data_IF_909860454531
#
_entry.id   IF_909860454531
#
_cell.length_a   1.000
_cell.length_b   1.000
_cell.length_c   1.000
_cell.angle_alpha   90.00
_cell.angle_beta   90.00
_cell.angle_gamma   90.00
#
_symmetry.space_group_name_H-M   'P 1'
#
loop_
_entity.id
_entity.type
_entity.pdbx_description
1 polymer ?
#
# COMPACT_ATOMS: atom_id res chain seq x y z
N UNK A 1 -5.53 -21.18 -16.14
CA UNK A 1 -5.40 -20.03 -16.05
C UNK A 1 -5.32 -19.29 -17.49
N UNK A 2 -5.88 -18.12 -17.53
CA UNK A 2 -5.46 -17.20 -18.91
C UNK A 2 -4.41 -16.11 -18.65
N UNK A 3 -3.74 -16.69 -18.70
CA UNK A 3 -2.25 -15.74 -19.03
C UNK A 3 -2.34 -14.51 -19.10
N UNK A 4 -2.33 -13.38 -17.87
CA UNK A 4 -2.86 -11.81 -18.78
C UNK A 4 -1.78 -11.32 -19.53
N UNK A 5 -1.92 -11.01 -20.33
CA UNK A 5 -1.04 -9.84 -21.91
C UNK A 5 0.22 -9.25 -20.70
N UNK A 6 -0.12 -8.91 -19.92
CA UNK A 6 0.99 -7.71 -18.94
C UNK A 6 1.16 -8.55 -18.07
N UNK A 7 2.27 -8.01 -17.32
CA UNK A 7 3.02 -8.66 -16.48
C UNK A 7 2.37 -7.72 -14.61
N UNK A 8 1.83 -8.35 -13.81
CA UNK A 8 0.53 -7.76 -13.18
C UNK A 8 1.71 -7.74 -11.38
N UNK A 9 1.89 -6.50 -11.08
CA UNK A 9 2.36 -6.36 -9.34
C UNK A 9 1.26 -5.87 -8.71
N UNK A 10 0.46 -6.57 -7.80
CA UNK A 10 0.12 -6.02 -7.13
C UNK A 10 0.79 -5.46 -5.70
N UNK A 11 0.49 -3.67 -5.49
CA UNK A 11 0.78 -3.42 -4.49
C UNK A 11 0.40 -3.12 -3.10
N UNK A 12 -0.61 -3.31 -3.33
CA UNK A 12 -1.18 -3.73 -1.73
C UNK A 12 -1.81 -5.08 -1.74
N UNK A 13 -0.99 -5.48 -0.76
CA UNK A 13 -1.57 -6.81 -0.13
C UNK A 13 -1.37 -7.31 1.26
N UNK A 14 -2.61 -7.23 1.89
CA UNK A 14 -2.14 -7.19 3.41
C UNK A 14 -2.26 -9.12 3.50
N UNK A 15 -1.32 -9.58 4.83
CA UNK A 15 -1.01 -11.13 5.15
C UNK A 15 -0.58 -11.06 6.33
N UNK A 16 -1.12 -12.28 7.27
CA UNK A 16 -1.14 -12.50 8.25
C UNK A 16 -1.09 -13.69 8.65
N UNK A 17 0.05 -14.15 9.79
CA UNK A 17 0.20 -15.65 10.24
C UNK A 17 -1.27 -16.22 10.35
N UNK A 18 -1.35 -17.38 9.53
CA UNK A 18 -2.56 -17.68 9.77
C UNK A 18 -3.01 -18.25 11.36
N UNK A 19 -2.43 -18.42 12.17
CA UNK A 19 -2.94 -18.36 13.20
C UNK A 19 -3.76 -17.33 13.83
N UNK A 20 -3.59 -16.00 13.49
CA UNK A 20 -4.36 -15.02 13.35
C UNK A 20 -4.97 -14.23 12.56
N UNK A 21 -4.68 -14.71 11.17
CA UNK A 21 -5.62 -14.16 10.21
C UNK A 21 -6.82 -14.02 10.09
N UNK A 22 -7.87 -14.85 10.61
CA UNK A 22 -9.20 -14.53 10.44
C UNK A 22 -9.59 -13.33 11.89
N UNK A 23 -9.05 -13.41 13.33
CA UNK A 23 -9.03 -12.45 13.72
C UNK A 23 -8.55 -10.82 13.36
N UNK A 24 -7.22 -10.69 12.71
CA UNK A 24 -6.57 -9.63 11.62
C UNK A 24 -8.03 -9.46 10.74
N UNK A 25 -8.25 -9.87 10.19
CA UNK A 25 -9.57 -9.68 9.23
C UNK A 25 -10.57 -9.01 9.64
N UNK A 26 -10.99 -9.77 10.78
CA UNK A 26 -12.37 -9.29 11.23
C UNK A 26 -12.36 -7.80 11.94
N UNK A 27 -11.09 -8.04 12.53
CA UNK A 27 -10.62 -6.55 13.29
C UNK A 27 -10.62 -5.60 12.04
N UNK A 28 -10.12 -5.58 10.95
CA UNK A 28 -10.14 -4.75 9.77
C UNK A 28 -11.91 -4.33 9.30
N UNK A 29 -12.46 -5.62 9.15
CA UNK A 29 -14.10 -5.33 8.98
C UNK A 29 -14.80 -4.83 9.67
N UNK A 30 -14.67 -4.80 10.99
CA UNK A 30 -15.25 -4.01 11.73
C UNK A 30 -14.94 -3.08 12.04
N UNK A 31 -13.59 -2.27 11.84
CA UNK A 31 -12.72 -0.43 11.43
C UNK A 31 -13.58 -0.29 10.23
N UNK A 32 -14.13 -0.89 9.44
CA UNK A 32 -14.20 -0.32 7.97
C UNK A 32 -15.61 -0.54 7.89
N UNK A 33 -16.74 -1.64 8.76
CA UNK A 33 -17.82 -1.79 8.69
C UNK A 33 -17.73 -2.36 7.44
N UNK A 34 -17.09 -3.02 6.44
CA UNK A 34 -16.86 -3.94 5.44
C UNK A 34 -16.59 -5.26 5.93
N UNK A 35 -16.67 -5.94 4.66
CA UNK A 35 -16.50 -7.50 4.73
C UNK A 35 -15.39 -8.11 4.16
N UNK A 36 -14.13 -8.45 4.28
CA UNK A 36 -13.19 -9.13 3.80
C UNK A 36 -13.68 -10.06 2.78
N UNK A 37 -13.18 -10.44 1.24
CA UNK A 37 -13.69 -11.49 0.55
C UNK A 37 -12.47 -12.72 1.09
N UNK A 38 -11.28 -12.21 1.13
CA UNK A 38 -9.93 -13.18 1.03
C UNK A 38 -9.74 -13.54 2.51
N UNK A 39 -8.95 -14.22 2.85
CA UNK A 39 -8.54 -14.90 4.11
C UNK A 39 -7.44 -14.17 4.96
N UNK A 40 -7.06 -13.41 4.39
CA UNK A 40 -5.88 -12.70 4.79
C UNK A 40 -4.38 -13.69 4.93
N UNK A 41 -4.63 -14.90 4.31
CA UNK A 41 -3.22 -15.62 4.72
C UNK A 41 -2.39 -15.57 3.12
N UNK A 42 -0.96 -15.69 3.08
CA UNK A 42 -0.49 -16.02 2.04
C UNK A 42 -1.15 -16.93 0.87
N UNK A 43 -1.06 -18.00 1.44
CA UNK A 43 -2.11 -19.13 0.75
C UNK A 43 -3.29 -18.71 -0.20
N UNK A 44 -4.13 -17.89 0.81
CA UNK A 44 -5.44 -17.60 0.03
C UNK A 44 -5.30 -16.55 -0.63
N UNK A 45 -3.78 -15.13 -0.48
CA UNK A 45 -3.59 -14.28 -1.24
C UNK A 45 -3.07 -15.47 -2.77
N UNK A 46 -1.72 -15.79 -2.85
CA UNK A 46 -1.43 -16.63 -4.37
C UNK A 46 -2.76 -17.45 -4.70
N UNK A 47 -3.73 -17.64 -4.01
CA UNK A 47 -4.88 -18.75 -4.78
C UNK A 47 -5.54 -17.61 -5.39
N UNK A 48 -5.65 -16.69 -4.72
CA UNK A 48 -6.85 -15.70 -5.39
C UNK A 48 -6.06 -14.65 -6.76
N UNK A 49 -4.45 -14.51 -6.60
CA UNK A 49 -4.64 -13.70 -7.68
C UNK A 49 -3.14 -14.81 -8.37
N UNK A 50 -3.28 -15.62 -8.62
CA UNK A 50 -3.24 -17.02 -9.22
C UNK A 50 -3.96 -17.18 -10.38
N UNK A 51 -5.35 -16.95 -10.02
CA UNK A 51 -6.72 -17.13 -10.57
C UNK A 51 -6.94 -15.45 -11.88
N UNK A 52 -6.32 -14.38 -10.71
CA UNK A 52 -6.64 -13.63 -11.83
C UNK A 52 -5.36 -13.13 -12.46
N UNK A 53 -4.48 -13.68 -12.37
CA UNK A 53 -3.50 -13.91 -13.06
C UNK A 53 -2.25 -12.94 -12.87
N UNK A 54 -2.37 -12.68 -11.72
CA UNK A 54 -1.26 -11.95 -10.97
C UNK A 54 -0.04 -12.23 -10.84
N UNK A 55 1.34 -11.85 -11.31
CA UNK A 55 2.47 -12.41 -10.80
C UNK A 55 3.50 -12.12 -9.93
N UNK A 56 3.05 -10.54 -9.00
CA UNK A 56 3.97 -10.55 -7.88
C UNK A 56 3.04 -9.41 -6.98
N UNK A 57 3.07 -9.36 -5.89
CA UNK A 57 2.65 -9.05 -4.52
C UNK A 57 3.70 -8.14 -3.83
N UNK A 58 3.42 -7.10 -3.33
CA UNK A 58 3.89 -6.06 -2.40
C UNK A 58 2.78 -6.27 -1.15
N UNK A 59 3.77 -7.63 -0.52
CA UNK A 59 2.81 -7.74 0.76
C UNK A 59 3.38 -6.65 2.11
N UNK A 60 2.44 -6.47 2.90
CA UNK A 60 2.46 -5.95 4.40
C UNK A 60 1.72 -6.16 5.61
N UNK A 61 1.81 -5.98 6.73
CA UNK A 61 1.08 -5.85 7.55
C UNK A 61 1.55 -4.52 8.94
N UNK A 62 0.25 -4.27 9.82
CA UNK A 62 0.52 -3.13 10.05
C UNK A 62 0.47 -3.40 11.77
N UNK A 63 1.50 -2.90 12.45
CA UNK A 63 1.92 -3.25 13.73
C UNK A 63 1.05 -2.01 14.84
N UNK A 64 0.07 -2.33 15.41
CA UNK A 64 -0.65 -1.25 15.99
C UNK A 64 -0.18 -1.28 17.38
N UNK A 65 0.80 -1.45 17.73
CA UNK A 65 1.87 -1.09 18.74
C UNK A 65 3.33 -1.52 18.84
N UNK A 66 4.10 -0.93 19.59
CA UNK A 66 5.76 -0.45 19.22
C UNK A 66 6.16 -2.19 18.83
N UNK A 67 5.56 -3.23 20.39
CA UNK A 67 6.11 -4.45 20.54
C UNK A 67 6.14 -5.76 19.43
N UNK A 68 4.87 -5.47 18.10
CA UNK A 68 4.27 -5.98 17.21
C UNK A 68 5.68 -5.82 16.00
N UNK A 69 6.43 -4.37 16.47
CA UNK A 69 7.23 -4.35 15.00
C UNK A 69 8.02 -5.59 14.23
N UNK A 70 9.01 -5.83 15.61
CA UNK A 70 10.24 -6.55 15.29
C UNK A 70 9.25 -7.89 14.42
N UNK A 71 8.29 -8.69 15.50
CA UNK A 71 7.56 -9.32 15.06
C UNK A 71 6.90 -9.91 13.44
N UNK A 72 5.84 -8.50 13.57
CA UNK A 72 5.35 -8.79 12.03
C UNK A 72 6.48 -8.53 11.08
N UNK A 73 7.92 -7.99 11.10
CA UNK A 73 8.93 -7.53 10.08
C UNK A 73 9.44 -8.98 9.65
N UNK A 74 10.03 -9.77 10.73
CA UNK A 74 10.31 -11.31 10.72
C UNK A 74 9.35 -12.21 9.96
N UNK A 75 7.98 -12.22 10.60
CA UNK A 75 7.01 -12.71 9.60
C UNK A 75 6.96 -12.27 8.34
N UNK A 76 6.74 -11.24 7.76
CA UNK A 76 6.81 -10.74 6.13
C UNK A 76 8.13 -11.09 5.68
N UNK A 77 9.22 -10.80 6.34
CA UNK A 77 10.52 -11.02 5.70
C UNK A 77 10.54 -13.17 5.37
N UNK A 78 10.17 -13.96 7.01
CA UNK A 78 9.70 -15.55 6.37
C UNK A 78 9.09 -15.36 5.29
N UNK A 79 7.71 -15.05 4.67
CA UNK A 79 7.41 -14.85 4.19
C UNK A 79 7.98 -15.04 2.07
N UNK A 80 8.59 -13.58 2.39
CA UNK A 80 8.92 -13.43 0.85
C UNK A 80 10.34 -14.60 0.95
N UNK A 81 10.99 -14.86 1.65
CA UNK A 81 12.04 -15.88 1.50
C UNK A 81 11.71 -17.04 0.92
N UNK A 82 10.08 -17.64 1.37
CA UNK A 82 9.61 -18.56 0.88
C UNK A 82 9.12 -18.81 -0.31
N UNK A 83 8.64 -17.47 -0.80
CA UNK A 83 7.73 -16.99 -2.42
C UNK A 83 9.16 -16.05 -3.13
N UNK A 84 10.36 -16.62 -3.20
CA UNK A 84 11.37 -15.85 -4.10
C UNK A 84 10.92 -15.14 -5.54
N UNK A 85 10.87 -13.85 -5.51
CA UNK A 85 10.65 -13.09 -7.02
C UNK A 85 8.99 -13.14 -7.04
N UNK A 86 7.75 -13.80 -6.24
CA UNK A 86 6.64 -13.69 -6.21
C UNK A 86 6.37 -12.56 -5.47
N UNK A 87 6.85 -12.79 -3.90
CA UNK A 87 6.53 -11.52 -2.98
C UNK A 87 7.77 -10.46 -2.84
N UNK A 88 7.53 -9.03 -2.64
CA UNK A 88 8.15 -8.69 -1.80
C UNK A 88 7.40 -7.79 -0.53
N UNK A 89 8.82 -7.93 0.29
CA UNK A 89 7.64 -7.30 1.54
C UNK A 89 7.94 -6.18 1.51
N UNK A 90 7.26 -5.15 2.62
CA UNK A 90 7.07 -4.03 3.09
C UNK A 90 6.85 -4.44 4.94
N UNK A 91 8.18 -3.64 5.30
CA UNK A 91 8.08 -3.73 6.84
C UNK A 91 6.90 -2.79 7.06
N UNK A 92 6.94 -2.80 8.80
CA UNK A 92 5.93 -1.19 9.95
C UNK A 92 6.54 -1.20 10.75
N UNK A 93 6.49 0.37 10.64
CA UNK A 93 6.86 0.85 11.99
C UNK A 93 5.72 1.46 12.93
N UNK A 94 5.99 1.77 14.49
CA UNK A 94 5.55 2.48 15.05
C UNK A 94 5.95 4.05 15.63
N UNK A 95 5.27 4.95 16.02
CA UNK A 95 5.63 6.08 15.75
C UNK A 95 5.99 6.43 18.03
N UNK A 96 5.20 5.51 17.87
CA UNK A 96 5.74 4.95 20.11
C UNK A 96 7.09 4.15 19.90
N UNK A 97 7.54 3.83 18.98
CA UNK A 97 8.71 2.88 19.52
C UNK A 97 9.90 3.56 20.05
N UNK A 98 10.28 3.25 21.10
CA UNK A 98 11.42 3.57 21.43
C UNK A 98 13.10 3.50 20.90
N UNK A 99 13.22 2.76 20.16
CA UNK A 99 14.15 2.78 19.28
C UNK A 99 13.79 2.75 17.35
N UNK A 100 13.34 3.61 17.11
CA UNK A 100 12.84 3.71 15.71
C UNK A 100 13.93 3.42 14.63
N UNK A 101 15.38 4.00 15.17
CA UNK A 101 16.21 3.49 14.45
C UNK A 101 16.69 2.03 14.10
N UNK A 102 17.04 1.56 15.25
CA UNK A 102 17.03 -0.05 15.46
C UNK A 102 16.19 -0.64 14.54
N UNK A 103 14.63 -0.20 14.48
CA UNK A 103 13.32 -0.56 14.15
C UNK A 103 13.86 -0.72 12.52
N UNK A 104 14.07 0.51 11.98
CA UNK A 104 14.45 0.44 10.37
C UNK A 104 15.81 -0.50 10.25
N UNK A 105 16.98 -0.22 10.88
CA UNK A 105 18.31 -1.06 10.60
C UNK A 105 17.98 -2.70 10.43
N UNK A 106 16.56 -3.14 11.64
CA UNK A 106 16.33 -4.51 11.95
C UNK A 106 15.84 -4.90 10.51
N UNK A 107 14.77 -4.20 10.19
CA UNK A 107 13.77 -4.32 8.82
C UNK A 107 14.52 -4.37 7.35
N UNK A 108 15.66 -3.27 7.35
CA UNK A 108 16.35 -3.66 6.33
C UNK A 108 17.51 -4.62 6.18
N UNK A 109 17.64 -5.21 7.18
CA UNK A 109 18.78 -6.58 7.25
C UNK A 109 18.15 -7.68 6.97
N UNK A 110 16.64 -7.44 6.88
CA UNK A 110 15.75 -8.69 6.85
C UNK A 110 15.15 -8.42 5.23
N UNK A 111 15.83 -7.05 4.32
CA UNK A 111 15.69 -7.34 3.18
C UNK A 111 14.33 -6.69 3.02
N UNK A 112 13.71 -6.25 3.66
CA UNK A 112 12.32 -5.64 3.22
C UNK A 112 12.77 -4.19 2.65
N UNK A 113 12.09 -4.08 1.63
CA UNK A 113 11.75 -2.70 0.33
C UNK A 113 10.99 -1.31 0.76
N UNK A 114 10.33 -1.24 1.88
CA UNK A 114 9.68 0.05 2.45
C UNK A 114 9.19 -0.32 3.22
N UNK A 115 8.17 0.55 3.96
CA UNK A 115 7.82 0.83 5.03
C UNK A 115 6.20 0.46 5.10
N UNK A 116 5.25 -0.04 5.64
CA UNK A 116 3.88 0.32 5.54
C UNK A 116 3.47 1.25 6.76
N UNK A 117 2.77 1.92 6.61
CA UNK A 117 1.91 2.84 7.60
C UNK A 117 0.21 2.77 7.69
N UNK A 118 -0.39 2.88 8.79
CA UNK A 118 -1.83 3.30 8.77
C UNK A 118 -2.30 4.05 9.89
N UNK A 119 -2.40 5.49 9.75
CA UNK A 119 -2.34 6.60 10.80
C UNK A 119 -3.58 6.36 11.57
N UNK A 120 -4.69 6.11 11.04
CA UNK A 120 -5.91 6.06 11.81
C UNK A 120 -5.93 4.56 12.75
N UNK A 121 -5.41 3.28 12.23
CA UNK A 121 -5.56 2.11 12.91
C UNK A 121 -4.14 2.39 14.04
N UNK A 122 -3.33 2.77 13.13
CA UNK A 122 -2.07 3.11 14.60
C UNK A 122 -2.55 4.10 15.43
N UNK A 123 -3.13 5.13 15.70
CA UNK A 123 -3.78 5.95 15.73
C UNK A 123 -2.77 7.64 16.12
N UNK A 124 -1.83 7.88 14.95
CA UNK A 124 -1.65 9.02 14.90
C UNK A 124 -1.93 9.67 13.69
N UNK A 125 -1.51 11.00 14.06
CA UNK A 125 -1.40 11.96 12.48
C UNK A 125 -0.38 11.50 11.87
N UNK A 126 -0.43 12.16 10.20
CA UNK A 126 0.53 11.53 9.54
C UNK A 126 1.87 13.18 9.88
N UNK A 127 1.14 13.85 10.09
CA UNK A 127 2.16 15.35 10.63
C UNK A 127 2.78 15.03 12.21
N UNK A 128 2.05 14.06 12.78
CA UNK A 128 2.57 14.22 14.18
C UNK A 128 4.04 14.33 14.74
N UNK A 129 4.89 15.16 15.45
CA UNK A 129 5.82 15.32 15.70
C UNK A 129 7.05 13.64 15.84
N UNK A 130 6.01 12.91 16.49
CA UNK A 130 6.95 11.25 16.63
C UNK A 130 7.53 10.29 15.46
N UNK A 131 6.27 11.08 14.20
CA UNK A 131 6.95 10.25 13.24
C UNK A 131 7.68 11.21 12.27
N UNK A 132 8.31 12.12 12.59
CA UNK A 132 9.25 12.95 12.10
C UNK A 132 10.94 12.15 11.65
N UNK A 133 11.16 11.58 12.81
CA UNK A 133 12.35 10.21 12.93
C UNK A 133 11.93 9.03 11.63
N UNK A 134 10.40 8.61 11.45
CA UNK A 134 10.39 7.65 11.03
C UNK A 134 10.63 8.20 9.32
N UNK A 135 10.34 9.04 8.88
CA UNK A 135 10.22 10.18 7.93
C UNK A 135 11.87 10.10 7.00
N UNK A 136 12.39 11.11 8.31
CA UNK A 136 13.79 11.39 8.49
C UNK A 136 14.85 10.34 7.78
N UNK A 137 14.55 8.75 8.79
CA UNK A 137 15.26 7.60 8.24
C UNK A 137 14.73 6.56 6.99
N UNK A 138 13.92 7.09 6.78
CA UNK A 138 13.02 6.28 5.54
C UNK A 138 13.74 7.22 4.33
N UNK A 139 13.65 8.52 4.24
CA UNK A 139 14.25 9.55 3.42
C UNK A 139 15.69 9.22 3.25
N UNK A 140 17.21 9.37 3.75
CA UNK A 140 17.89 9.02 4.34
C UNK A 140 18.18 7.80 3.88
N UNK A 141 17.42 6.50 4.16
CA UNK A 141 17.54 4.70 3.52
C UNK A 141 17.03 4.47 2.15
N UNK A 142 16.51 5.59 1.75
CA UNK A 142 15.76 5.28 0.60
C UNK A 142 14.77 4.52 0.46
N UNK A 143 14.02 4.25 1.32
CA UNK A 143 12.67 3.41 1.66
C UNK A 143 11.50 4.26 1.82
N UNK A 144 10.74 3.51 0.45
CA UNK A 144 8.88 3.81 0.15
C UNK A 144 8.67 3.99 1.45
N UNK A 145 7.31 4.86 1.54
CA UNK A 145 6.33 4.35 2.69
C UNK A 145 5.00 4.53 1.48
N UNK A 146 4.12 3.16 2.23
CA UNK A 146 3.20 2.94 1.63
C UNK A 146 2.26 3.54 2.96
N UNK A 147 1.37 4.59 2.70
CA UNK A 147 0.73 5.43 3.70
C UNK A 147 -0.71 5.10 3.68
N UNK A 148 -1.56 4.53 4.28
CA UNK A 148 -3.02 4.80 4.23
C UNK A 148 -3.17 6.19 4.53
N UNK A 149 -4.22 6.55 3.11
CA UNK A 149 -4.76 8.30 3.27
C UNK A 149 -6.26 8.36 2.96
N UNK A 150 -6.58 9.69 3.78
CA UNK A 150 -8.11 9.94 3.64
C UNK A 150 -8.54 8.52 4.64
N UNK A 151 -9.50 8.71 5.19
CA UNK A 151 -10.87 8.73 5.72
C UNK A 151 -12.03 9.78 6.15
N UNK A 152 -12.97 9.68 5.45
CA UNK A 152 -13.78 10.97 6.75
C UNK A 152 -14.35 11.49 7.70
N UNK A 153 -14.14 9.74 8.26
CA UNK A 153 -14.45 10.09 9.69
C UNK A 153 -13.31 10.15 10.60
N UNK A 154 -12.30 10.34 10.71
CA UNK A 154 -10.91 11.02 10.76
C UNK A 154 -10.03 11.70 10.50
N UNK A 155 -9.34 12.16 11.13
CA UNK A 155 -8.40 13.75 10.49
C UNK A 155 -6.96 13.17 10.66
N UNK A 156 -6.75 11.59 11.26
CA UNK A 156 -4.95 11.57 11.16
C UNK A 156 -4.68 11.18 9.83
N UNK A 157 -5.22 10.48 8.51
CA UNK A 157 -4.88 10.10 7.64
C UNK A 157 -5.31 11.18 6.74
N UNK A 158 -5.46 12.90 7.07
CA UNK A 158 -6.23 13.47 6.20
C UNK A 158 -4.93 13.65 4.83
N UNK A 159 -5.12 14.53 3.79
CA UNK A 159 -4.23 14.55 2.97
C UNK A 159 -3.59 15.61 3.05
N UNK A 160 -4.54 16.94 3.99
CA UNK A 160 -3.75 18.11 4.55
C UNK A 160 -2.60 17.66 5.30
N UNK A 161 -2.72 16.99 5.93
CA UNK A 161 -1.19 16.53 6.91
C UNK A 161 0.06 15.27 5.65
N UNK A 162 -0.42 15.13 4.73
CA UNK A 162 0.56 14.52 4.30
C UNK A 162 1.46 15.81 3.71
N UNK A 163 0.75 16.62 2.85
CA UNK A 163 1.51 17.82 1.97
C UNK A 163 2.46 18.68 2.70
N UNK A 164 2.52 18.97 4.01
CA UNK A 164 3.91 18.82 5.04
C UNK A 164 4.94 18.14 5.03
N UNK A 165 4.50 17.11 5.02
CA UNK A 165 5.69 16.28 5.53
C UNK A 165 6.34 15.64 3.87
N UNK A 166 5.83 15.97 2.92
CA UNK A 166 6.12 15.90 1.23
C UNK A 166 7.01 17.07 0.74
N UNK A 167 6.79 18.53 1.67
CA UNK A 167 7.38 19.30 1.56
C UNK A 167 8.19 19.47 2.26
N UNK A 168 8.32 18.92 3.38
CA UNK A 168 10.11 19.19 4.63
C UNK A 168 10.80 18.08 3.95
N UNK A 169 10.64 16.46 3.72
CA UNK A 169 10.90 15.30 2.96
C UNK A 169 11.09 14.93 1.11
N UNK A 170 11.89 16.06 0.58
CA UNK A 170 11.35 16.19 -0.34
C UNK A 170 11.73 14.98 -1.39
N UNK A 171 13.04 14.23 -0.42
CA UNK A 171 13.77 13.12 -1.47
C UNK A 171 12.79 11.88 -0.78
N UNK A 172 12.04 12.04 -0.05
CA UNK A 172 11.57 10.68 0.30
C UNK A 172 10.09 10.36 -0.26
N UNK A 173 10.35 8.92 -1.26
CA UNK A 173 8.89 8.45 -1.85
C UNK A 173 7.86 7.95 -1.06
N UNK A 174 6.62 8.88 -1.07
CA UNK A 174 5.50 8.51 -0.27
C UNK A 174 4.56 7.96 -1.36
N UNK A 175 3.88 6.60 -1.05
CA UNK A 175 2.68 6.04 -1.81
C UNK A 175 1.40 6.20 -1.15
N UNK A 176 0.69 7.25 -1.51
CA UNK A 176 -0.45 7.44 -0.98
C UNK A 176 -1.54 6.11 -1.30
N UNK A 177 -1.87 5.45 -0.31
CA UNK A 177 -2.99 4.44 -0.66
C UNK A 177 -4.53 4.95 -1.12
N UNK A 178 -5.16 4.53 -1.85
CA UNK A 178 -6.53 4.45 -2.17
C UNK A 178 -6.87 5.96 -2.86
N UNK A 179 -5.76 5.78 -3.97
CA UNK A 179 -5.35 7.55 -4.73
C UNK A 179 -5.26 8.76 -3.90
N UNK A 180 -4.57 8.44 -2.97
CA UNK A 180 -4.63 9.39 -1.69
C UNK A 180 -5.57 9.98 -1.18
N UNK A 181 -6.56 9.17 -0.76
CA UNK A 181 -7.72 9.76 0.14
C UNK A 181 -9.15 8.71 -0.20
N UNK A 182 -8.84 7.62 1.18
CA UNK A 182 -10.08 7.02 0.91
C UNK A 182 -11.63 7.56 1.17
N UNK A 183 -12.33 7.27 0.53
CA UNK A 183 -13.84 8.07 0.65
C UNK A 183 -13.90 9.22 0.34
N UNK A 184 -12.64 10.16 0.10
CA UNK A 184 -12.51 10.95 -0.52
C UNK A 184 -11.81 11.77 -1.32
N UNK A 185 -11.46 10.60 -2.40
CA UNK A 185 -10.72 10.38 -3.69
C UNK A 185 -10.65 11.49 -4.35
N UNK A 186 -11.83 11.85 -4.63
CA UNK A 186 -11.86 13.39 -5.91
C UNK A 186 -11.12 14.49 -5.12
N UNK A 187 -11.52 14.95 -3.74
CA UNK A 187 -10.77 15.94 -3.18
C UNK A 187 -9.33 15.99 -3.22
N UNK A 188 -8.69 14.54 -2.98
CA UNK A 188 -7.41 14.01 -2.50
C UNK A 188 -6.61 14.59 -3.53
N UNK A 189 -7.47 13.98 -4.63
CA UNK A 189 -6.62 14.00 -5.62
C UNK A 189 -6.55 15.65 -6.69
N UNK A 190 -7.46 16.43 -6.19
CA UNK A 190 -7.65 17.91 -6.51
C UNK A 190 -6.11 18.71 -5.93
N UNK A 191 -5.80 17.96 -4.58
CA UNK A 191 -5.21 18.76 -3.36
C UNK A 191 -3.70 17.90 -3.74
N UNK A 192 -3.82 16.77 -4.22
CA UNK A 192 -1.97 16.02 -4.03
C UNK A 192 -1.72 15.67 -5.55
N UNK A 193 -2.41 16.31 -6.22
CA UNK A 193 -1.48 16.29 -7.89
C UNK A 193 -0.56 17.03 -7.86
N UNK A 194 0.55 16.42 -8.64
CA UNK A 194 1.70 17.46 -9.28
C UNK A 194 2.46 17.70 -7.61
N UNK A 195 2.45 16.93 -6.97
CA UNK A 195 3.73 16.22 -5.84
C UNK A 195 4.55 15.31 -6.16
N UNK A 196 5.71 16.04 -6.51
CA UNK A 196 6.55 15.44 -7.34
C UNK A 196 7.41 13.84 -6.65
N UNK A 197 7.25 13.94 -5.06
CA UNK A 197 7.54 12.78 -4.23
C UNK A 197 6.38 11.57 -3.73
N UNK A 198 5.38 11.60 -4.49
CA UNK A 198 4.20 11.30 -4.25
C UNK A 198 3.49 10.42 -5.26
N UNK A 199 3.81 9.19 -5.48
CA UNK A 199 2.76 8.15 -5.82
C UNK A 199 1.21 7.67 -5.09
N UNK A 200 0.51 6.97 -5.64
CA UNK A 200 -0.76 6.71 -5.31
C UNK A 200 -1.12 5.30 -5.97
N UNK A 201 -1.95 4.05 -5.15
CA UNK A 201 -2.57 3.33 -5.59
C UNK A 201 -3.83 3.42 -5.50
N UNK A 202 -4.41 2.46 -6.54
CA UNK A 202 -6.02 2.40 -7.10
C UNK A 202 -6.46 1.29 -6.23
N UNK A 203 -5.99 0.68 -5.35
CA UNK A 203 -7.02 -0.23 -4.45
C UNK A 203 -8.00 0.83 -3.29
N UNK A 204 -9.09 -0.24 -2.94
CA UNK A 204 -10.44 0.17 -2.37
C UNK A 204 -11.26 1.53 -2.82
N UNK A 205 -10.63 1.58 -4.45
CA UNK A 205 -11.25 2.34 -4.47
C UNK A 205 -12.60 2.33 -6.27
N UNK A 206 -12.43 1.21 -6.51
CA UNK A 206 -13.36 0.54 -7.74
C UNK A 206 -14.53 0.29 -7.33
N UNK A 207 -14.99 -0.49 -6.22
CA UNK A 207 -15.91 -0.60 -5.56
C UNK A 207 -16.88 0.71 -5.47
N UNK A 208 -16.28 1.69 -5.27
CA UNK A 208 -17.03 2.99 -4.84
C UNK A 208 -17.24 4.43 -6.32
N UNK A 209 -16.11 3.58 -6.87
CA UNK A 209 -15.91 4.59 -7.87
C UNK A 209 -17.05 4.35 -9.22
N UNK A 210 -17.18 5.45 -9.99
CA UNK A 210 -17.47 5.26 -11.38
C UNK A 210 -16.55 5.27 -11.97
N UNK A 211 -16.27 3.80 -13.53
CA UNK A 211 -15.31 4.10 -14.25
C UNK A 211 -14.78 5.59 -14.57
N UNK A 212 -15.19 6.90 -15.01
CA UNK A 212 -15.30 7.94 -15.67
C UNK A 212 -14.35 8.05 -14.19
N UNK A 213 -14.82 8.54 -13.23
CA UNK A 213 -13.98 9.14 -11.91
C UNK A 213 -12.69 9.01 -11.92
N UNK A 214 -12.90 6.79 -11.74
CA UNK A 214 -11.11 6.47 -11.68
C UNK A 214 -10.70 6.67 -12.92
N UNK A 215 -10.80 7.13 -13.72
CA UNK A 215 -9.87 7.50 -14.42
C UNK A 215 -9.82 9.11 -14.69
N UNK A 216 -10.39 9.66 -14.06
CA UNK A 216 -10.04 11.09 -14.29
C UNK A 216 -8.73 11.20 -13.09
N UNK A 217 -9.87 10.54 -11.92
CA UNK A 217 -8.12 10.95 -10.98
C UNK A 217 -7.02 10.16 -11.58
N UNK A 218 -6.83 8.94 -12.46
CA UNK A 218 -5.51 8.08 -13.01
C UNK A 218 -5.04 9.50 -13.59
N UNK A 219 -5.79 10.28 -14.54
CA UNK A 219 -5.20 11.46 -15.49
C UNK A 219 -4.62 12.26 -14.72
N UNK A 220 -5.19 12.86 -13.48
CA UNK A 220 -4.77 13.57 -12.82
C UNK A 220 -4.14 13.55 -12.14
N UNK A 221 -3.47 12.34 -11.67
CA UNK A 221 -1.97 11.96 -11.53
C UNK A 221 -0.90 12.15 -12.17
N UNK A 222 -1.51 11.42 -13.65
CA UNK A 222 -0.57 10.85 -14.32
C UNK A 222 -0.33 9.42 -14.38
N UNK A 223 -0.06 8.60 -15.26
CA UNK A 223 -0.35 7.07 -15.12
C UNK A 223 1.15 6.51 -14.74
N UNK A 224 2.14 7.68 -14.93
CA UNK A 224 3.48 7.18 -14.05
C UNK A 224 3.56 7.71 -12.39
N UNK A 225 2.49 8.10 -11.93
CA UNK A 225 2.56 8.01 -10.78
C UNK A 225 1.43 7.13 -9.66
N UNK A 226 0.81 6.61 -10.51
CA UNK A 226 -0.36 5.26 -9.83
C UNK A 226 0.45 4.11 -10.17
N UNK A 227 -0.38 3.15 -9.40
CA UNK A 227 0.04 1.69 -8.82
C UNK A 227 -1.45 1.33 -8.58
N UNK A 228 -1.03 -0.39 -9.01
CA UNK A 228 -1.83 -1.01 -9.11
C UNK A 228 -2.40 -1.67 -7.68
N UNK A 229 -3.17 -2.01 -7.12
CA UNK A 229 -3.20 -2.64 -6.08
C UNK A 229 -4.89 -3.10 -5.84
N UNK A 230 -4.86 -4.32 -4.54
CA UNK A 230 -6.32 -5.00 -4.61
C UNK A 230 -6.87 -4.46 -3.27
N UNK A 231 -5.67 -4.00 -2.13
CA UNK A 231 -6.17 -4.25 -0.82
C UNK A 231 -6.51 -5.66 -0.33
N UNK A 232 -6.00 -6.66 -1.20
CA UNK A 232 -6.38 -7.89 0.02
C UNK A 232 -5.48 -8.02 1.06
N UNK A 233 -6.65 -8.79 2.10
CA UNK A 233 -8.01 -9.25 1.37
C UNK A 233 -9.45 -8.88 1.68
N UNK A 234 -9.30 -7.37 1.94
CA UNK A 234 -10.38 -6.87 1.34
C UNK A 234 -11.09 -7.07 0.17
N UNK A 235 -10.38 -7.15 -0.66
CA UNK A 235 -11.15 -7.05 -2.14
C UNK A 235 -10.70 -8.15 -2.80
N UNK A 236 -11.11 -8.61 -4.09
CA UNK A 236 -10.88 -9.78 -4.81
C UNK A 236 -9.75 -8.91 -5.94
N UNK A 237 -8.58 -9.80 -6.01
CA UNK A 237 -7.73 -9.19 -7.20
C UNK A 237 -7.88 -9.59 -8.91
N UNK A 238 -9.16 -10.32 -8.22
CA UNK A 238 -9.64 -10.79 -9.94
C UNK A 238 -10.77 -9.73 -10.17
N UNK A 239 -11.52 -8.91 -9.55
CA UNK A 239 -12.41 -7.96 -9.65
C UNK A 239 -11.87 -6.54 -9.87
N UNK A 240 -10.82 -6.67 -8.64
CA UNK A 240 -10.14 -5.18 -9.17
C UNK A 240 -9.29 -5.07 -10.19
N UNK A 241 -8.48 -5.98 -10.77
CA UNK A 241 -7.84 -5.92 -11.98
C UNK A 241 -8.79 -5.89 -12.85
N UNK A 242 -9.77 -6.83 -13.16
CA UNK A 242 -11.24 -6.47 -14.39
C UNK A 242 -11.38 -5.37 -14.50
N UNK A 243 -11.85 -4.85 -13.56
CA UNK A 243 -12.11 -3.43 -13.44
C UNK A 243 -10.99 -2.45 -13.81
N UNK A 244 -9.82 -2.69 -13.72
CA UNK A 244 -8.91 -1.64 -13.60
C UNK A 244 -8.71 -1.85 -15.46
N UNK A 245 -8.60 -3.08 -16.05
CA UNK A 245 -8.43 -3.23 -17.67
C UNK A 245 -9.52 -2.73 -18.10
N UNK A 246 -10.76 -2.57 -17.67
CA UNK A 246 -12.20 -1.77 -17.65
C UNK A 246 -12.18 -0.24 -18.38
N UNK A 247 -11.09 0.35 -18.05
CA UNK A 247 -11.06 1.83 -17.66
C UNK A 247 -10.47 2.42 -18.91
N UNK A 248 -10.49 1.42 -19.81
CA UNK A 248 -10.04 2.20 -21.38
C UNK A 248 -8.86 3.43 -21.39
N UNK A 249 -7.83 2.82 -20.78
CA UNK A 249 -6.23 3.60 -20.58
C UNK A 249 -6.07 3.03 -21.81
N UNK A 250 -4.83 3.71 -22.03
CA UNK A 250 -4.02 3.20 -23.22
C UNK A 250 -2.67 2.32 -22.87
N UNK A 251 -2.39 1.47 -23.83
CA UNK A 251 -1.11 0.41 -23.53
C UNK A 251 -0.28 1.02 -22.43
N UNK A 252 0.45 2.13 -22.89
CA UNK A 252 1.51 2.37 -21.70
C UNK A 252 0.90 2.92 -20.32
N UNK A 253 0.40 3.57 -20.05
CA UNK A 253 -0.80 3.52 -19.33
C UNK A 253 -0.99 2.37 -18.61
N UNK A 254 -1.35 1.61 -19.02
CA UNK A 254 -1.98 -0.01 -18.39
C UNK A 254 -0.25 -0.60 -17.79
N UNK A 255 1.05 -0.81 -18.91
CA UNK A 255 1.87 -0.78 -18.00
C UNK A 255 2.78 -0.67 -17.24
N UNK A 256 2.25 1.10 -17.16
CA UNK A 256 3.20 1.68 -15.95
C UNK A 256 2.45 1.49 -14.65
N UNK A 257 1.23 1.67 -14.91
CA UNK A 257 0.48 1.02 -13.64
C UNK A 257 0.20 -0.25 -13.20
N UNK A 258 0.66 -1.45 -13.96
CA UNK A 258 -0.07 -2.91 -13.61
C UNK A 258 1.92 -2.80 -12.98
N UNK A 259 2.56 -2.41 -13.71
CA UNK A 259 3.87 -2.99 -12.81
C UNK A 259 5.49 -1.70 -12.90
N UNK A 260 5.45 -1.25 -14.05
CA UNK A 260 6.49 -0.45 -14.36
C UNK A 260 6.96 0.28 -13.11
N UNK A 261 5.77 1.04 -12.45
CA UNK A 261 5.72 2.45 -11.79
C UNK A 261 6.26 1.63 -10.12
N UNK A 262 5.60 0.30 -9.43
CA UNK A 262 6.02 -0.30 -8.95
C UNK A 262 7.79 -0.74 -8.45
N UNK A 263 7.92 -1.32 -10.36
CA UNK A 263 9.28 -1.79 -10.36
C UNK A 263 10.24 -0.79 -9.86
N UNK A 264 10.03 0.69 -10.83
CA UNK A 264 10.76 1.92 -10.44
C UNK A 264 10.90 2.06 -8.87
N UNK A 265 9.69 2.01 -7.69
CA UNK A 265 9.56 2.50 -6.21
C UNK A 265 10.34 1.70 -5.89
N UNK A 266 9.77 0.19 -5.77
CA UNK A 266 11.25 -1.12 -4.96
C UNK A 266 12.27 -1.62 -5.44
N UNK A 267 12.73 -0.77 -6.28
CA UNK A 267 13.89 -1.29 -7.34
C UNK A 267 13.61 -3.08 -7.45
N UNK A 268 13.13 -3.36 -8.68
CA UNK A 268 12.61 -4.34 -8.55
C UNK A 268 12.73 -4.49 -10.07
N UNK A 269 13.55 -6.30 -10.26
CA UNK A 269 14.27 -6.47 -12.00
C UNK A 269 12.52 -7.04 -12.63
#
# INVERSE_FOLDING_TARGET
MVKNKYFVTDAHCHIYPEKIASRAVAGTDNFYHEHSVGSGTVEGLIEMGDKAGIDRYIVQSVATTPHQVKSINEFIAGEVKKQPGKLVGLGTLHPDSADIKGDIEHLMSLGLRGVKLHPDIQAFKIDDYRCLKIYELCEENRLPILMHTGDSRYDYSNPNRLLPVLKIYTELTVIGAHFGGWSIWEEASKKLCGTPNLYVDCSSAFPYLKKETAREIIRRYGADRVLFGSDYPMWSPEKELEYFLSLNLDENEIKSILNINACKIFNLE
#
